data_IF_053856436992
#
_entry.id   IF_053856436992
#
_cell.length_a   1.000
_cell.length_b   1.000
_cell.length_c   1.000
_cell.angle_alpha   90.00
_cell.angle_beta   90.00
_cell.angle_gamma   90.00
#
_symmetry.space_group_name_H-M   'P 1'
#
loop_
_entity.id
_entity.type
_entity.pdbx_description
1 polymer ?
#
# COMPACT_ATOMS: atom_id res chain seq x y z
N UNK A 1 1.92 -9.04 4.25
CA UNK A 1 1.61 -8.82 2.41
C UNK A 1 0.45 -10.23 2.52
N UNK A 2 0.67 -10.99 2.54
CA UNK A 2 -0.73 -12.31 2.12
C UNK A 2 -1.91 -11.97 2.64
N UNK A 3 -2.07 -11.34 3.88
CA UNK A 3 -3.31 -10.72 4.24
C UNK A 3 -4.14 -9.41 2.82
N UNK A 4 -2.90 -8.80 2.12
CA UNK A 4 -3.50 -7.56 1.06
C UNK A 4 -3.50 -8.26 -0.18
N UNK A 5 -3.45 -9.78 -0.22
CA UNK A 5 -3.69 -10.24 -1.74
C UNK A 5 -5.19 -11.09 -1.27
N UNK A 6 -4.94 -11.49 -0.09
CA UNK A 6 -6.58 -12.33 0.52
C UNK A 6 -7.58 -11.43 0.15
N UNK A 7 -7.46 -10.27 0.21
CA UNK A 7 -8.46 -9.07 0.21
C UNK A 7 -8.60 -8.52 -1.30
N UNK A 8 -7.76 -8.34 -2.06
CA UNK A 8 -7.49 -7.80 -3.26
C UNK A 8 -6.65 -8.80 -4.00
N UNK A 9 -7.03 -9.73 -4.64
CA UNK A 9 -6.27 -10.77 -5.24
C UNK A 9 -5.22 -10.32 -6.62
N UNK A 10 -6.12 -9.47 -7.31
CA UNK A 10 -5.31 -8.73 -8.12
C UNK A 10 -3.96 -7.52 -7.99
N UNK A 11 -3.94 -7.75 -6.68
CA UNK A 11 -3.12 -6.59 -5.91
C UNK A 11 -1.39 -6.65 -6.43
N UNK A 12 -0.81 -5.54 -6.88
CA UNK A 12 0.73 -5.59 -6.83
C UNK A 12 0.73 -4.82 -5.56
N UNK A 13 2.18 -5.13 -4.84
CA UNK A 13 2.51 -4.58 -3.78
C UNK A 13 4.42 -4.45 -4.27
N UNK A 14 4.43 -3.14 -3.84
CA UNK A 14 5.90 -2.63 -4.17
C UNK A 14 6.01 -2.02 -2.79
N UNK A 15 7.01 -2.60 -1.92
CA UNK A 15 7.89 -2.16 -0.91
C UNK A 15 9.43 -0.68 -1.50
N UNK A 16 8.84 0.31 -0.79
CA UNK A 16 9.62 1.69 -1.31
C UNK A 16 10.50 2.44 -0.75
N UNK A 17 10.77 3.27 -0.81
CA UNK A 17 11.34 4.47 0.31
C UNK A 17 12.72 4.13 0.93
N UNK A 18 12.86 4.41 2.57
CA UNK A 18 14.10 4.03 3.25
C UNK A 18 14.56 2.93 3.73
N UNK A 19 13.08 1.90 3.65
CA UNK A 19 13.67 0.37 4.36
C UNK A 19 13.90 -0.20 2.73
N UNK A 20 13.41 0.34 1.92
CA UNK A 20 14.06 -0.30 0.50
C UNK A 20 15.45 -0.28 0.27
N UNK A 21 15.65 1.24 0.42
CA UNK A 21 16.75 1.55 -0.17
C UNK A 21 17.95 1.13 1.02
N UNK A 22 17.61 0.86 2.09
CA UNK A 22 18.68 0.71 3.31
C UNK A 22 19.44 1.85 4.10
N UNK A 23 18.47 2.80 3.82
CA UNK A 23 19.05 4.26 5.03
C UNK A 23 18.11 4.48 5.25
N UNK A 24 17.21 3.78 6.12
CA UNK A 24 15.87 3.46 7.42
C UNK A 24 16.29 3.72 8.83
N UNK A 25 15.80 4.93 9.20
CA UNK A 25 16.18 4.92 11.12
C UNK A 25 15.06 4.08 11.62
N UNK A 26 15.63 3.73 12.92
CA UNK A 26 14.73 2.64 13.68
C UNK A 26 13.55 2.71 14.04
N UNK A 27 12.95 4.39 13.75
CA UNK A 27 11.68 4.85 14.31
C UNK A 27 11.15 4.85 12.73
N UNK A 28 11.47 4.58 11.58
CA UNK A 28 10.86 4.95 10.22
C UNK A 28 9.51 3.67 10.22
N UNK A 29 8.57 4.49 9.66
CA UNK A 29 7.74 3.85 8.91
C UNK A 29 7.97 3.14 7.54
N UNK A 30 7.98 1.55 7.21
CA UNK A 30 8.14 1.00 6.12
C UNK A 30 6.85 1.46 5.13
N UNK A 31 7.11 1.67 3.91
CA UNK A 31 5.93 2.19 2.98
C UNK A 31 5.85 1.39 1.84
N UNK A 32 4.46 0.79 1.41
CA UNK A 32 4.41 -0.16 0.61
C UNK A 32 3.19 1.01 -0.19
N UNK A 33 3.41 0.50 -1.86
CA UNK A 33 2.39 0.89 -2.50
C UNK A 33 1.85 -0.45 -3.23
N UNK A 34 0.18 0.15 -3.04
CA UNK A 34 -0.53 -0.71 -3.20
C UNK A 34 -1.32 -0.67 -4.50
N UNK A 35 -1.45 -1.20 -5.42
CA UNK A 35 -1.69 -1.19 -6.57
C UNK A 35 -2.88 -2.33 -6.83
N UNK A 36 -4.08 -2.13 -7.11
CA UNK A 36 -5.37 -3.15 -7.51
C UNK A 36 -6.51 -2.22 -8.47
N UNK A 37 -6.67 -3.03 -9.52
CA UNK A 37 -8.27 -2.18 -10.04
C UNK A 37 -9.85 -2.76 -9.29
N UNK A 38 -9.50 -2.97 -8.57
CA UNK A 38 -10.78 -2.95 -7.22
C UNK A 38 -10.52 -2.35 -6.54
N UNK A 39 -10.40 -0.84 -6.36
CA UNK A 39 -9.74 0.62 -6.06
C UNK A 39 -10.64 1.16 -6.53
N UNK A 40 -11.03 1.03 -7.80
CA UNK A 40 -12.33 2.27 -8.92
C UNK A 40 -12.75 2.21 -8.10
N UNK A 41 -13.90 3.56 -8.10
CA UNK A 41 -14.88 4.10 -7.64
C UNK A 41 -14.76 3.72 -5.87
N UNK A 42 -13.82 3.61 -5.28
CA UNK A 42 -13.20 3.79 -3.80
C UNK A 42 -13.28 5.02 -3.72
N UNK A 43 -13.37 5.76 -2.24
CA UNK A 43 -12.70 7.03 -1.89
C UNK A 43 -10.93 6.53 -1.38
N UNK A 44 -10.12 7.35 -1.67
CA UNK A 44 -8.87 7.07 -1.13
C UNK A 44 -8.51 6.48 0.09
N UNK A 45 -9.22 7.59 0.99
CA UNK A 45 -9.16 7.61 2.54
C UNK A 45 -9.55 5.95 3.37
N UNK A 46 -10.97 5.77 2.58
CA UNK A 46 -11.70 4.15 2.56
C UNK A 46 -10.57 3.08 2.45
N UNK A 47 -10.20 3.24 1.19
CA UNK A 47 -9.01 1.88 0.65
C UNK A 47 -7.94 2.07 1.41
N UNK A 48 -7.50 3.49 1.89
CA UNK A 48 -6.18 3.53 2.73
C UNK A 48 -6.78 3.16 4.14
N UNK A 49 -7.75 3.17 4.71
CA UNK A 49 -8.23 2.83 6.45
C UNK A 49 -8.21 1.45 6.24
N UNK A 50 -8.91 0.75 5.50
CA UNK A 50 -9.23 -0.56 5.30
C UNK A 50 -7.97 -1.69 5.00
N UNK A 51 -7.12 -1.20 4.15
CA UNK A 51 -5.89 -1.50 4.22
C UNK A 51 -5.30 -1.52 5.52
N UNK A 52 -5.08 -0.51 6.17
CA UNK A 52 -4.31 -0.32 7.69
C UNK A 52 -5.15 -0.78 8.78
N UNK A 53 -6.15 -1.49 8.62
CA UNK A 53 -6.92 -2.22 9.49
C UNK A 53 -6.67 -3.42 9.31
N UNK A 54 -6.82 -4.21 8.21
CA UNK A 54 -6.61 -5.41 8.09
C UNK A 54 -4.73 -5.75 8.92
N UNK A 55 -3.70 -4.91 8.76
CA UNK A 55 -2.47 -5.13 8.89
C UNK A 55 -2.61 -5.29 10.24
N UNK A 56 -2.78 -3.86 10.93
CA UNK A 56 -3.27 -4.06 12.38
C UNK A 56 -3.83 -4.95 13.06
N UNK A 57 -5.03 -5.83 12.48
CA UNK A 57 -6.12 -7.29 12.94
C UNK A 57 -4.51 -8.07 12.74
N UNK A 58 -3.73 -7.98 11.78
CA UNK A 58 -2.79 -9.29 11.56
C UNK A 58 -1.20 -8.75 12.88
N UNK A 59 -1.18 -8.02 13.49
CA UNK A 59 -0.10 -7.10 14.41
C UNK A 59 0.70 -6.37 13.40
N UNK A 60 0.68 -6.34 11.95
CA UNK A 60 1.68 -5.20 11.13
C UNK A 60 1.28 -3.98 11.41
N UNK A 61 2.64 -2.94 12.39
CA UNK A 61 2.68 -1.44 12.87
C UNK A 61 3.32 -1.18 11.93
N UNK A 62 3.49 0.28 11.91
CA UNK A 62 4.43 1.05 11.06
C UNK A 62 4.68 0.91 9.71
N UNK A 63 3.40 0.57 9.30
CA UNK A 63 3.40 0.84 7.50
C UNK A 63 2.63 2.21 7.22
N UNK A 64 3.24 3.03 5.89
CA UNK A 64 2.43 3.82 5.47
C UNK A 64 2.02 3.25 4.14
N UNK A 65 0.65 3.27 3.50
CA UNK A 65 0.20 2.50 2.63
C UNK A 65 0.17 3.80 1.41
N UNK A 66 0.77 3.20 0.51
CA UNK A 66 -0.22 4.55 -1.12
C UNK A 66 -1.14 2.94 -1.91
N UNK A 67 -2.64 3.28 -1.50
CA UNK A 67 -3.31 2.60 -1.98
C UNK A 67 -3.34 3.45 -3.67
N UNK A 68 -3.50 2.87 -4.65
CA UNK A 68 -3.52 3.04 -6.39
C UNK A 68 -4.16 1.94 -6.97
N UNK A 69 -5.25 2.62 -7.78
CA UNK A 69 -5.73 2.09 -9.25
C UNK A 69 -4.39 1.61 -9.96
N UNK A 70 -4.38 0.96 -11.16
CA UNK A 70 -3.64 0.70 -12.12
C UNK A 70 -3.48 1.91 -13.22
N UNK A 71 -4.65 2.71 -13.13
CA UNK A 71 -4.31 3.67 -13.70
C UNK A 71 -3.63 5.10 -13.14
N UNK A 72 -4.57 4.96 -11.79
CA UNK A 72 -3.77 6.53 -11.14
C UNK A 72 -2.31 6.25 -10.82
N UNK A 73 -1.92 4.93 -11.16
CA UNK A 73 -0.34 4.50 -10.49
C UNK A 73 0.52 5.07 -11.99
N UNK A 74 -0.07 4.38 -13.43
CA UNK A 74 0.34 4.91 -14.60
C UNK A 74 0.39 6.68 -15.13
N UNK A 75 -0.81 7.19 -14.28
CA UNK A 75 -1.12 8.54 -14.27
C UNK A 75 0.06 9.40 -13.30
N UNK A 76 0.30 9.19 -12.43
CA UNK A 76 1.60 9.50 -11.53
C UNK A 76 2.64 9.43 -12.50
N UNK A 77 3.53 7.86 -12.85
CA UNK A 77 4.42 7.71 -13.42
C UNK A 77 4.99 8.44 -15.01
N UNK A 78 3.79 9.16 -15.46
CA UNK A 78 4.05 9.70 -16.21
C UNK A 78 4.08 11.67 -16.37
N UNK A 79 4.21 11.95 -14.95
CA UNK A 79 4.35 13.36 -14.71
C UNK A 79 5.76 13.02 -13.50
#
# INVERSE_FOLDING_TARGET
>A
MKVLKEMFSDSEIFLFGSFARGDWLEDGDVEILVISDEFEGIEYVRRAASLKIALWERGVIGVQIIPLTRREFEEIKEN
#
